data_IF_581756986991
#
_entry.id   IF_581756986991
#
_cell.length_a   1.000
_cell.length_b   1.000
_cell.length_c   1.000
_cell.angle_alpha   90.00
_cell.angle_beta   90.00
_cell.angle_gamma   90.00
#
_symmetry.space_group_name_H-M   'P 1'
#
loop_
_entity.id
_entity.type
_entity.pdbx_description
1 polymer ?
#
# COMPACT_ATOMS: atom_id res chain seq x y z
N UNK A 1 24.70 -21.81 -10.62
CA UNK A 1 24.40 -21.00 -11.21
C UNK A 1 23.45 -19.48 -10.63
N UNK A 2 24.06 -18.41 -10.66
CA UNK A 2 23.17 -17.12 -10.51
C UNK A 2 22.63 -16.88 -11.55
N UNK A 3 21.39 -16.97 -11.22
CA UNK A 3 20.22 -16.65 -12.00
C UNK A 3 19.81 -14.94 -12.37
N UNK A 4 20.75 -14.04 -12.91
CA UNK A 4 20.20 -12.75 -12.87
C UNK A 4 18.41 -12.36 -12.78
N UNK A 5 18.43 -12.27 -11.48
CA UNK A 5 16.91 -11.57 -11.35
C UNK A 5 17.11 -10.24 -11.75
N UNK A 6 16.36 -9.30 -12.99
CA UNK A 6 16.60 -8.30 -13.24
C UNK A 6 15.62 -7.50 -12.69
N UNK A 7 16.27 -7.11 -11.10
CA UNK A 7 14.81 -6.27 -10.61
C UNK A 7 14.72 -4.70 -11.73
N UNK A 8 13.70 -4.31 -11.21
CA UNK A 8 13.39 -2.99 -11.36
C UNK A 8 13.32 -2.28 -10.37
N UNK A 9 14.54 -0.99 -10.51
CA UNK A 9 14.56 0.04 -9.57
C UNK A 9 14.13 1.57 -10.01
N UNK A 10 13.06 2.07 -8.95
CA UNK A 10 12.35 3.11 -9.55
C UNK A 10 13.01 4.39 -8.59
N UNK A 11 13.63 5.34 -9.12
CA UNK A 11 14.23 6.43 -8.32
C UNK A 11 13.55 7.23 -8.37
N UNK A 12 12.80 8.54 -7.95
CA UNK A 12 12.44 9.88 -8.26
C UNK A 12 13.13 10.35 -7.37
N UNK A 13 13.81 11.18 -8.46
CA UNK A 13 14.59 12.13 -7.62
C UNK A 13 13.66 13.76 -7.42
N UNK A 14 13.33 13.96 -6.13
CA UNK A 14 12.66 15.26 -5.96
C UNK A 14 14.54 15.56 -5.06
N UNK A 15 14.77 17.11 -5.99
CA UNK A 15 15.58 17.82 -5.18
C UNK A 15 14.77 18.79 -4.47
N UNK A 16 15.33 18.24 -2.92
CA UNK A 16 14.69 19.79 -1.72
C UNK A 16 15.91 19.74 -0.82
N UNK A 17 16.00 21.22 -0.61
CA UNK A 17 17.29 21.37 0.34
C UNK A 17 16.81 21.59 1.86
N UNK A 18 17.81 20.69 2.48
CA UNK A 18 17.80 20.95 4.25
C UNK A 18 17.66 19.46 4.88
N UNK A 19 18.09 19.53 5.57
CA UNK A 19 17.88 18.70 7.58
C UNK A 19 18.31 17.31 7.64
N UNK A 20 19.71 17.02 8.17
CA UNK A 20 19.28 15.65 8.84
C UNK A 20 18.68 15.29 10.29
N UNK A 21 17.91 14.09 9.99
CA UNK A 21 17.86 14.18 11.38
C UNK A 21 17.79 12.46 11.75
N UNK A 22 18.80 12.08 12.27
CA UNK A 22 18.72 10.49 12.48
C UNK A 22 17.92 9.89 13.06
N UNK A 23 16.77 9.27 12.74
CA UNK A 23 15.74 8.24 13.47
C UNK A 23 16.64 7.36 13.93
N UNK A 24 15.92 6.99 15.49
CA UNK A 24 16.53 6.05 16.17
C UNK A 24 16.01 4.13 15.63
N UNK A 25 17.34 3.74 16.04
CA UNK A 25 16.78 2.16 15.04
C UNK A 25 15.51 0.99 15.22
N UNK A 26 15.21 1.89 16.08
CA UNK A 26 13.84 0.84 17.06
C UNK A 26 12.34 0.81 17.12
N UNK A 27 12.28 1.81 16.23
CA UNK A 27 10.67 2.12 16.27
C UNK A 27 10.12 1.15 15.23
N UNK A 28 10.17 0.04 14.89
CA UNK A 28 9.47 -0.75 13.60
C UNK A 28 8.52 -1.58 14.11
N UNK A 29 7.67 -1.47 15.35
CA UNK A 29 6.35 -2.28 15.55
C UNK A 29 5.42 -1.90 14.61
N UNK A 30 5.10 -3.13 13.68
CA UNK A 30 4.09 -3.48 12.85
C UNK A 30 3.52 -2.84 11.81
N UNK A 31 4.35 -2.53 10.70
CA UNK A 31 4.65 -2.41 9.06
C UNK A 31 5.41 -3.63 8.72
N UNK A 32 4.49 -3.96 7.41
CA UNK A 32 5.02 -4.88 6.34
C UNK A 32 6.06 -4.00 5.60
N UNK A 33 7.34 -4.66 5.43
CA UNK A 33 8.56 -3.58 4.86
C UNK A 33 8.21 -3.84 3.66
N UNK A 34 7.18 -4.92 3.31
CA UNK A 34 7.01 -4.74 1.80
C UNK A 34 5.66 -5.12 1.03
N UNK A 35 5.37 -5.22 -0.10
CA UNK A 35 3.68 -5.48 -0.77
C UNK A 35 4.29 -6.78 -1.18
N UNK A 36 2.96 -7.64 -1.15
CA UNK A 36 3.24 -8.63 -1.43
C UNK A 36 1.78 -9.11 -2.70
N UNK A 37 1.97 -9.16 -3.92
CA UNK A 37 0.79 -10.23 -5.02
C UNK A 37 0.78 -11.32 -5.61
N UNK A 38 0.18 -11.53 -6.28
CA UNK A 38 0.30 -12.63 -7.37
C UNK A 38 -0.60 -12.66 -8.33
N UNK A 39 -0.50 -13.48 -8.89
CA UNK A 39 -1.76 -13.49 -10.28
C UNK A 39 -0.97 -14.77 -10.77
N UNK A 40 -2.23 -15.96 -11.03
CA UNK A 40 -1.77 -17.44 -12.14
C UNK A 40 -2.12 -17.82 -13.48
N UNK A 41 -1.57 -18.01 -14.23
CA UNK A 41 -1.93 -18.15 -15.86
C UNK A 41 -1.68 -19.37 -15.74
N UNK A 42 -2.18 -20.08 -17.36
CA UNK A 42 -1.72 -21.27 -17.67
C UNK A 42 -0.29 -21.12 -18.09
N UNK A 43 0.12 -22.89 -17.85
CA UNK A 43 1.73 -23.23 -17.64
C UNK A 43 1.68 -24.19 -19.26
N UNK A 44 2.71 -23.71 -19.60
CA UNK A 44 3.23 -25.09 -20.43
C UNK A 44 3.24 -26.29 -20.70
N UNK A 45 3.66 -26.34 -18.79
CA UNK A 45 3.85 -28.02 -18.31
C UNK A 45 2.32 -28.23 -18.38
N UNK A 46 2.45 -29.35 -18.98
CA UNK A 46 0.62 -30.18 -18.52
C UNK A 46 0.38 -30.49 -17.26
N UNK A 47 -0.70 -30.20 -16.71
CA UNK A 47 -1.38 -29.87 -15.63
C UNK A 47 -1.23 -29.18 -14.78
N UNK A 48 -0.52 -28.35 -15.32
CA UNK A 48 0.26 -27.26 -13.57
C UNK A 48 -0.24 -25.57 -14.78
N UNK A 49 -0.04 -25.00 -13.47
CA UNK A 49 -0.72 -23.63 -13.99
C UNK A 49 0.70 -22.35 -13.42
N UNK A 50 1.11 -21.29 -14.25
CA UNK A 50 2.45 -20.58 -13.63
C UNK A 50 1.93 -19.43 -13.34
N UNK A 51 1.94 -19.98 -11.44
CA UNK A 51 1.87 -19.11 -10.46
C UNK A 51 2.92 -17.83 -10.15
N UNK A 52 2.38 -16.28 -10.75
CA UNK A 52 3.49 -15.60 -10.72
C UNK A 52 3.05 -14.89 -9.26
N UNK A 53 4.69 -14.50 -8.41
CA UNK A 53 4.56 -13.79 -7.02
C UNK A 53 5.09 -12.10 -7.54
N UNK A 54 4.63 -11.40 -7.03
CA UNK A 54 5.11 -10.10 -7.18
C UNK A 54 5.60 -9.58 -5.86
N UNK A 55 6.21 -8.39 -5.71
CA UNK A 55 6.92 -8.39 -4.16
C UNK A 55 7.47 -6.87 -4.31
N UNK A 56 7.50 -5.82 -3.72
CA UNK A 56 7.86 -4.61 -3.55
C UNK A 56 8.54 -4.55 -2.39
N UNK A 57 9.64 -3.86 -2.29
CA UNK A 57 10.54 -3.66 -1.25
C UNK A 57 10.97 -1.94 -1.38
N UNK A 58 10.22 -1.21 -0.32
CA UNK A 58 10.35 -0.23 -0.34
C UNK A 58 12.03 0.57 0.13
N UNK A 59 12.55 1.52 0.15
CA UNK A 59 14.32 2.18 0.34
C UNK A 59 14.00 2.07 2.25
N UNK A 60 12.99 2.69 2.57
CA UNK A 60 12.74 3.48 3.57
C UNK A 60 13.21 1.99 4.74
N UNK A 61 12.71 0.29 4.40
CA UNK A 61 12.32 -0.83 4.50
C UNK A 61 14.32 -1.14 5.28
N UNK A 62 14.81 -0.67 4.40
CA UNK A 62 16.32 -1.07 4.29
C UNK A 62 17.14 -0.55 6.14
N UNK A 63 18.32 -1.44 5.87
CA UNK A 63 19.50 -0.76 6.71
C UNK A 63 20.36 -0.63 5.54
N UNK A 64 21.06 0.71 5.51
CA UNK A 64 21.63 0.83 5.10
C UNK A 64 23.19 1.28 5.24
N UNK A 65 24.54 1.05 4.61
CA UNK A 65 25.67 1.21 5.64
C UNK A 65 26.41 2.21 4.50
N UNK A 66 26.95 3.11 4.91
CA UNK A 66 27.90 3.77 3.90
C UNK A 66 29.29 3.39 3.52
N UNK A 67 29.09 3.24 2.11
CA UNK A 67 30.28 2.51 1.79
C UNK A 67 30.94 3.60 0.56
N UNK A 68 31.54 4.62 0.78
CA UNK A 68 32.83 5.35 0.21
C UNK A 68 31.61 6.94 0.25
N UNK A 69 31.27 7.16 -0.97
CA UNK A 69 30.25 8.11 -0.90
C UNK A 69 28.76 7.75 -1.46
N UNK A 70 28.87 6.59 -1.50
CA UNK A 70 26.93 5.86 -1.05
C UNK A 70 26.60 4.96 0.17
N UNK A 71 25.40 4.70 -0.33
CA UNK A 71 24.88 3.73 0.44
C UNK A 71 24.38 2.68 0.28
N UNK A 72 24.99 1.72 0.99
CA UNK A 72 24.66 0.09 0.40
C UNK A 72 23.65 -0.48 1.57
N UNK A 73 22.47 -1.07 0.55
CA UNK A 73 21.88 -2.05 1.26
C UNK A 73 22.00 -3.79 0.76
N UNK A 74 21.83 -4.52 1.38
CA UNK A 74 21.99 -6.09 0.44
C UNK A 74 20.86 -6.90 1.66
N UNK A 75 20.67 -7.16 0.43
CA UNK A 75 19.15 -8.23 1.01
C UNK A 75 18.45 -9.93 0.51
N UNK A 76 18.17 -10.57 1.14
CA UNK A 76 18.03 -12.01 0.76
C UNK A 76 16.12 -11.82 0.67
N UNK A 77 15.55 -12.53 -0.01
CA UNK A 77 14.54 -12.87 -0.11
C UNK A 77 13.81 -14.59 -0.17
N UNK A 78 13.00 -14.95 0.74
CA UNK A 78 12.48 -16.50 0.21
C UNK A 78 11.14 -16.05 0.10
N UNK A 79 11.11 -16.66 -1.25
CA UNK A 79 8.94 -17.13 -1.92
C UNK A 79 9.02 -18.11 -1.09
N UNK A 80 8.26 -18.73 -0.29
CA UNK A 80 7.53 -20.16 -0.14
C UNK A 80 5.91 -20.40 -0.39
N UNK A 81 6.16 -21.79 -1.31
CA UNK A 81 4.82 -21.87 -1.67
C UNK A 81 4.27 -22.89 -0.42
N UNK A 82 3.14 -22.98 0.05
CA UNK A 82 2.58 -24.13 1.04
C UNK A 82 1.04 -24.69 1.12
N UNK A 83 1.29 -25.69 0.65
CA UNK A 83 -0.19 -26.42 0.37
C UNK A 83 -1.03 -26.32 1.54
N UNK A 84 -2.24 -26.91 1.19
CA UNK A 84 -3.46 -26.74 2.39
C UNK A 84 -2.97 -27.26 3.25
N UNK A 85 -1.92 -28.44 3.47
CA UNK A 85 -1.59 -29.09 4.48
C UNK A 85 -0.19 -28.27 5.46
N UNK A 86 0.04 -27.04 5.18
CA UNK A 86 0.96 -26.04 5.55
C UNK A 86 2.64 -26.94 5.37
N UNK A 87 2.26 -27.81 4.43
CA UNK A 87 3.45 -28.30 3.91
C UNK A 87 3.88 -27.23 2.59
N UNK A 88 5.39 -27.00 3.15
CA UNK A 88 5.97 -26.46 1.88
C UNK A 88 6.24 -27.57 0.75
N UNK A 89 5.79 -26.42 -0.70
CA UNK A 89 5.78 -27.52 -2.05
C UNK A 89 6.54 -27.08 -2.72
N UNK A 90 7.31 -25.41 -2.63
CA UNK A 90 8.29 -25.27 -3.47
C UNK A 90 8.91 -23.81 -2.58
N UNK A 91 10.30 -23.34 -2.78
CA UNK A 91 10.28 -22.02 -2.69
C UNK A 91 11.52 -21.66 -3.54
N UNK A 92 11.69 -20.48 -3.72
CA UNK A 92 12.86 -19.52 -3.74
C UNK A 92 13.49 -18.53 -3.86
N UNK A 93 14.72 -18.26 -3.90
CA UNK A 93 15.74 -17.51 -2.98
C UNK A 93 16.20 -16.78 -4.17
N UNK A 94 16.79 -15.66 -3.35
CA UNK A 94 17.41 -14.25 -4.09
C UNK A 94 17.93 -13.87 -3.43
N UNK A 95 19.15 -13.15 -3.59
CA UNK A 95 19.92 -12.20 -3.03
C UNK A 95 20.43 -11.17 -3.67
N UNK A 96 20.16 -9.90 -3.35
CA UNK A 96 20.34 -8.72 -3.90
C UNK A 96 21.37 -7.53 -3.28
N UNK A 97 22.03 -7.03 -3.72
CA UNK A 97 22.64 -5.72 -3.44
C UNK A 97 22.18 -4.39 -4.09
N UNK A 98 22.13 -2.97 -3.56
CA UNK A 98 21.57 -1.97 -4.14
C UNK A 98 22.36 -1.21 -3.44
N UNK A 99 22.96 0.55 -4.17
CA UNK A 99 23.21 1.12 -3.76
C UNK A 99 22.14 2.42 -4.29
N UNK A 100 22.66 3.78 -3.17
CA UNK A 100 22.26 5.32 -3.40
C UNK A 100 22.76 5.83 -3.00
N UNK A 101 22.72 7.24 -4.25
CA UNK A 101 23.65 8.18 -3.39
C UNK A 101 23.68 9.51 -2.64
N UNK A 102 22.63 9.74 -1.99
CA UNK A 102 22.12 10.04 -0.60
C UNK A 102 21.40 9.52 0.63
N UNK A 103 21.60 9.84 1.63
CA UNK A 103 21.51 9.20 2.82
C UNK A 103 19.40 9.86 2.75
N UNK A 104 19.20 10.84 1.94
CA UNK A 104 17.67 11.05 1.81
C UNK A 104 16.89 9.73 0.86
N UNK A 105 17.42 9.60 -0.06
CA UNK A 105 17.06 7.94 -1.00
C UNK A 105 17.09 6.58 0.06
N UNK A 106 18.02 6.79 1.16
CA UNK A 106 17.67 5.45 1.78
C UNK A 106 16.35 5.74 3.17
N UNK A 107 15.70 6.68 3.22
CA UNK A 107 14.30 7.08 3.74
C UNK A 107 13.19 7.18 2.85
N UNK A 108 13.94 6.97 1.85
CA UNK A 108 12.51 7.13 0.38
C UNK A 108 11.65 6.14 0.45
N UNK A 109 10.02 6.81 0.32
CA UNK A 109 9.08 6.19 0.45
C UNK A 109 8.72 5.48 -0.91
N UNK A 110 9.02 6.80 -1.57
CA UNK A 110 9.01 6.73 -3.21
C UNK A 110 9.92 5.57 -4.15
N UNK A 111 11.09 5.44 -3.56
CA UNK A 111 11.95 4.93 -4.50
C UNK A 111 11.79 3.10 -3.32
N UNK A 112 11.53 2.47 -4.22
CA UNK A 112 11.00 0.70 -4.64
C UNK A 112 12.10 0.34 -5.54
N UNK A 113 12.02 -1.30 -5.39
CA UNK A 113 12.51 -2.29 -5.75
C UNK A 113 11.31 -3.70 -6.22
N UNK A 114 11.17 -3.74 -7.39
CA UNK A 114 10.25 -4.46 -7.90
C UNK A 114 10.85 -6.00 -8.50
N UNK A 115 10.36 -7.48 -7.92
CA UNK A 115 10.50 -8.29 -8.16
C UNK A 115 9.90 -9.39 -8.72
N UNK A 116 10.13 -10.25 -8.67
CA UNK A 116 9.05 -11.61 -9.31
C UNK A 116 9.20 -13.26 -8.60
N UNK A 117 8.55 -13.80 -8.43
CA UNK A 117 8.73 -15.16 -8.32
C UNK A 117 7.99 -15.85 -8.89
N UNK A 118 8.41 -16.97 -10.21
CA UNK A 118 7.71 -17.78 -11.00
C UNK A 118 7.68 -19.15 -10.17
N UNK A 119 6.51 -20.39 -10.32
CA UNK A 119 6.21 -21.68 -9.73
C UNK A 119 5.15 -22.34 -11.01
N UNK A 120 5.83 -23.52 -11.18
CA UNK A 120 4.75 -24.34 -12.23
C UNK A 120 4.46 -24.89 -11.10
N UNK A 121 3.04 -25.53 -10.52
CA UNK A 121 1.86 -26.02 -9.66
C UNK A 121 1.09 -26.62 -10.27
N UNK A 122 0.20 -27.15 -9.46
CA UNK A 122 -1.10 -27.72 -9.84
C UNK A 122 -2.19 -26.26 -9.53
N UNK A 123 -3.43 -26.50 -10.15
CA UNK A 123 -4.28 -25.71 -9.98
C UNK A 123 -4.89 -26.29 -8.23
N UNK A 124 -5.01 -25.28 -7.68
CA UNK A 124 -5.63 -25.22 -6.15
C UNK A 124 -5.33 -24.32 -5.28
N UNK A 125 -5.96 -24.28 -3.74
CA UNK A 125 -5.23 -23.03 -2.47
C UNK A 125 -3.78 -23.44 -2.24
N UNK A 126 -3.34 -22.40 -2.25
CA UNK A 126 -1.89 -22.09 -1.77
C UNK A 126 -2.17 -20.74 -0.91
N UNK A 127 -0.69 -21.09 0.25
CA UNK A 127 -0.29 -19.71 0.99
C UNK A 127 1.06 -19.37 0.50
N UNK A 128 1.33 -18.01 0.13
CA UNK A 128 2.37 -17.75 -0.03
C UNK A 128 3.19 -16.93 0.92
N UNK A 129 4.08 -17.24 1.29
CA UNK A 129 4.60 -17.15 2.49
C UNK A 129 6.00 -16.32 2.29
N UNK A 130 6.53 -15.33 2.10
CA UNK A 130 7.95 -14.33 2.26
C UNK A 130 8.23 -14.12 2.98
N UNK A 131 9.48 -14.43 3.41
CA UNK A 131 10.95 -13.89 4.24
C UNK A 131 11.69 -13.03 3.55
N UNK A 132 11.52 -11.70 4.01
CA UNK A 132 12.39 -10.80 3.59
C UNK A 132 13.66 -10.77 4.74
N UNK A 133 15.06 -10.97 4.21
CA UNK A 133 16.36 -10.60 5.20
C UNK A 133 16.85 -9.45 4.86
N UNK A 134 17.46 -8.46 6.14
CA UNK A 134 18.00 -7.65 5.71
C UNK A 134 19.52 -8.22 6.14
N UNK A 135 20.33 -7.83 5.29
CA UNK A 135 21.82 -8.29 5.09
C UNK A 135 22.36 -7.63 6.03
N UNK A 136 22.41 -6.24 6.19
CA UNK A 136 22.78 -5.23 7.33
C UNK A 136 22.84 -5.68 8.55
N UNK A 137 21.27 -5.40 8.53
CA UNK A 137 20.68 -5.55 9.90
C UNK A 137 20.45 -7.22 10.99
N UNK A 138 19.97 -7.77 9.95
CA UNK A 138 19.90 -9.06 10.22
C UNK A 138 18.64 -8.87 10.59
N UNK A 139 17.89 -8.03 10.89
CA UNK A 139 16.42 -8.42 10.66
C UNK A 139 15.24 -9.41 9.61
N UNK A 140 14.67 -9.98 10.26
CA UNK A 140 14.04 -10.67 9.27
C UNK A 140 12.22 -10.42 9.07
N UNK A 141 11.59 -10.05 8.09
CA UNK A 141 10.46 -9.48 8.12
C UNK A 141 9.61 -10.39 7.21
N UNK A 142 8.30 -10.59 7.36
CA UNK A 142 7.58 -11.66 7.13
C UNK A 142 6.18 -11.27 6.60
N UNK A 143 5.52 -11.51 4.98
CA UNK A 143 4.36 -11.64 4.79
C UNK A 143 3.94 -12.93 3.96
N UNK A 144 2.44 -12.91 4.27
CA UNK A 144 1.76 -14.06 3.53
C UNK A 144 0.62 -13.76 2.64
N UNK A 145 0.39 -14.20 2.11
CA UNK A 145 -0.70 -13.92 1.36
C UNK A 145 -1.63 -15.63 0.47
N UNK A 146 -2.84 -15.34 0.83
CA UNK A 146 -3.74 -16.81 0.33
C UNK A 146 -3.27 -16.60 -0.91
N UNK A 147 -3.52 -17.34 -2.09
CA UNK A 147 -3.29 -17.66 -3.74
C UNK A 147 -4.36 -19.20 -4.07
N UNK A 148 -5.42 -18.25 -4.93
CA UNK A 148 -6.18 -19.71 -5.51
C UNK A 148 -5.87 -19.46 -7.50
N UNK A 149 -5.12 -20.82 -7.05
CA UNK A 149 -4.43 -21.03 -8.93
C UNK A 149 -5.85 -22.19 -9.31
N UNK A 150 -6.50 -20.97 -10.15
CA UNK A 150 -7.32 -21.59 -11.37
C UNK A 150 -6.40 -22.99 -12.27
N UNK A 151 -7.87 -23.81 -12.29
CA UNK A 151 -7.59 -25.51 -13.17
C UNK A 151 -8.05 -24.32 -14.72
N UNK A 152 -7.01 -24.65 -15.40
CA UNK A 152 -6.90 -23.84 -16.80
C UNK A 152 -7.00 -25.26 -17.91
N UNK A 153 -6.94 -26.64 -17.49
CA UNK A 153 -6.74 -27.70 -18.04
C UNK A 153 -8.13 -28.41 -18.34
N UNK A 154 -9.36 -28.32 -17.37
CA UNK A 154 -10.51 -29.22 -17.56
C UNK A 154 -11.63 -27.98 -18.13
N UNK A 155 -11.59 -26.82 -18.47
CA UNK A 155 -12.40 -26.50 -19.20
C UNK A 155 -12.18 -25.90 -19.96
N UNK A 156 -13.52 -25.58 -20.98
CA UNK A 156 -13.61 -25.63 -22.58
C UNK A 156 -13.29 -23.76 -22.82
N UNK A 157 -13.56 -23.41 -21.64
CA UNK A 157 -13.04 -21.36 -21.42
C UNK A 157 -12.62 -21.46 -19.89
N UNK A 158 -11.71 -20.89 -19.87
CA UNK A 158 -11.25 -20.36 -18.45
C UNK A 158 -10.81 -18.55 -18.87
N UNK A 159 -10.54 -18.66 -17.54
CA UNK A 159 -9.64 -17.01 -17.47
C UNK A 159 -9.06 -16.88 -16.40
N UNK A 160 -7.89 -16.88 -16.48
CA UNK A 160 -6.80 -16.47 -15.23
C UNK A 160 -6.93 -15.40 -14.65
N UNK A 161 -6.58 -15.05 -13.18
CA UNK A 161 -6.50 -14.11 -12.31
C UNK A 161 -6.50 -12.71 -12.79
N UNK A 162 -6.86 -12.23 -12.25
CA UNK A 162 -6.67 -10.65 -12.79
C UNK A 162 -5.33 -9.74 -12.05
N UNK A 163 -4.98 -9.73 -13.40
CA UNK A 163 -3.14 -8.76 -12.95
C UNK A 163 -3.88 -7.23 -12.78
N UNK A 164 -3.33 -6.43 -11.80
CA UNK A 164 -3.63 -4.86 -11.55
C UNK A 164 -1.84 -4.08 -11.92
N UNK A 165 -2.00 -3.48 -12.86
CA UNK A 165 -1.24 -2.80 -13.59
C UNK A 165 -1.27 -1.82 -13.37
N UNK A 166 -0.22 -0.94 -12.46
CA UNK A 166 0.50 0.65 -11.73
C UNK A 166 0.70 1.22 -12.88
N UNK A 167 1.41 0.62 -13.67
CA UNK A 167 2.26 1.39 -15.16
C UNK A 167 2.53 0.47 -16.46
N UNK A 168 2.64 0.90 -17.50
CA UNK A 168 3.10 0.63 -18.72
C UNK A 168 4.47 1.27 -18.75
N UNK A 169 5.45 0.63 -19.59
CA UNK A 169 7.26 0.83 -19.54
C UNK A 169 7.12 0.58 -21.61
N UNK A 170 7.91 1.41 -21.69
CA UNK A 170 8.29 1.58 -23.12
C UNK A 170 9.38 0.66 -23.62
N UNK A 171 10.67 1.25 -23.00
CA UNK A 171 11.85 0.78 -23.07
C UNK A 171 12.53 0.01 -21.96
N UNK A 172 11.97 -0.85 -21.42
CA UNK A 172 13.09 -1.32 -20.07
C UNK A 172 13.48 -2.92 -20.31
N UNK A 173 14.39 -2.89 -20.12
CA UNK A 173 14.87 -4.40 -20.16
C UNK A 173 14.44 -4.94 -19.00
N UNK A 174 13.16 -5.30 -18.76
CA UNK A 174 12.22 -5.95 -17.86
C UNK A 174 11.64 -7.42 -18.02
N UNK A 175 12.42 -8.08 -18.39
CA UNK A 175 11.92 -9.80 -18.97
C UNK A 175 10.70 -10.44 -17.97
N UNK A 176 10.86 -10.36 -16.26
CA UNK A 176 10.36 -10.55 -15.24
C UNK A 176 8.70 -10.38 -15.45
N UNK A 177 8.27 -8.75 -15.96
CA UNK A 177 7.35 -8.07 -16.13
C UNK A 177 7.00 -7.86 -17.86
N UNK A 178 7.45 -8.55 -18.64
CA UNK A 178 6.69 -8.73 -19.52
C UNK A 178 5.47 -9.90 -19.92
N UNK A 179 4.51 -9.11 -20.87
CA UNK A 179 3.19 -10.00 -21.16
C UNK A 179 2.59 -9.60 -22.36
N UNK A 180 2.98 -10.66 -23.15
CA UNK A 180 2.55 -10.40 -24.54
C UNK A 180 2.98 -9.32 -25.29
N UNK A 181 4.24 -8.96 -25.47
CA UNK A 181 5.20 -7.80 -26.28
C UNK A 181 5.24 -6.45 -25.20
N UNK A 182 4.37 -6.29 -24.36
CA UNK A 182 4.23 -5.07 -23.19
C UNK A 182 4.96 -5.46 -22.29
N UNK A 183 5.50 -4.44 -21.43
CA UNK A 183 6.20 -4.53 -19.87
C UNK A 183 5.32 -4.08 -19.10
N UNK A 184 4.44 -4.65 -18.14
CA UNK A 184 3.44 -4.32 -17.33
C UNK A 184 4.34 -4.20 -15.83
N UNK A 185 4.23 -3.20 -15.46
CA UNK A 185 4.74 -2.70 -13.93
C UNK A 185 3.04 -3.38 -12.84
N UNK A 186 3.06 -4.54 -12.27
CA UNK A 186 1.98 -4.62 -11.41
C UNK A 186 2.08 -3.84 -10.40
N UNK A 187 0.60 -3.49 -9.51
CA UNK A 187 0.21 -2.55 -9.03
C UNK A 187 0.24 -3.53 -7.81
N UNK A 188 1.57 -3.96 -6.57
CA UNK A 188 1.42 -4.94 -5.53
C UNK A 188 0.73 -4.77 -4.34
N UNK A 189 0.45 -3.32 -4.22
CA UNK A 189 -0.32 -2.78 -3.29
C UNK A 189 -2.16 -2.80 -3.51
N UNK A 190 -2.43 -3.40 -5.23
CA UNK A 190 -3.88 -3.09 -5.48
C UNK A 190 -4.31 -1.73 -5.13
N UNK A 191 -3.54 -0.36 -4.69
CA UNK A 191 -4.19 0.52 -4.39
C UNK A 191 -4.10 1.80 -5.87
N UNK A 192 -5.27 2.31 -5.43
CA UNK A 192 -5.78 3.40 -6.38
C UNK A 192 -6.44 4.51 -6.12
N UNK A 193 -5.83 5.98 -6.76
CA UNK A 193 -6.25 7.27 -5.39
C UNK A 193 -6.20 8.45 -6.35
N UNK A 194 -5.41 8.53 -7.91
CA UNK A 194 -5.57 9.71 -8.48
C UNK A 194 -7.04 10.20 -9.08
N UNK A 195 -7.56 11.15 -9.32
CA UNK A 195 -9.05 11.88 -9.53
C UNK A 195 -9.18 11.52 -11.07
N UNK A 196 -7.97 11.30 -11.96
CA UNK A 196 -8.53 10.27 -12.87
C UNK A 196 -7.79 9.08 -13.37
N UNK A 197 -7.28 8.42 -12.17
CA UNK A 197 -7.46 7.12 -11.80
C UNK A 197 -8.16 6.29 -12.86
N UNK A 198 -7.69 5.40 -14.11
CA UNK A 198 -7.73 4.19 -14.73
C UNK A 198 -7.11 2.82 -13.71
N UNK A 199 -8.07 2.46 -13.86
CA UNK A 199 -8.21 0.72 -13.07
C UNK A 199 -7.16 -0.39 -14.56
N UNK A 200 -6.40 -0.36 -14.52
CA UNK A 200 -5.52 -0.95 -15.47
C UNK A 200 -5.69 -2.23 -15.22
N UNK A 201 -5.82 -3.30 -15.82
CA UNK A 201 -5.91 -4.46 -15.26
C UNK A 201 -5.41 -5.71 -16.91
N UNK A 202 -5.05 -6.43 -16.63
CA UNK A 202 -4.61 -7.74 -17.50
C UNK A 202 -5.16 -9.43 -17.08
N UNK A 203 -5.50 -9.62 -17.89
CA UNK A 203 -5.93 -11.40 -17.68
C UNK A 203 -5.82 -12.08 -18.91
N UNK A 204 -5.91 -13.46 -18.61
CA UNK A 204 -5.68 -14.08 -20.22
C UNK A 204 -7.02 -14.80 -20.61
N UNK A 205 -7.44 -15.24 -21.69
CA UNK A 205 -8.72 -16.49 -21.48
C UNK A 205 -8.51 -17.58 -22.80
N UNK A 206 -8.68 -18.39 -21.94
CA UNK A 206 -7.87 -19.61 -22.89
C UNK A 206 -9.30 -20.28 -23.34
N UNK A 207 -9.36 -20.81 -24.45
CA UNK A 207 -10.53 -21.26 -25.33
C UNK A 207 -9.36 -22.71 -25.75
N UNK A 208 -10.76 -24.03 -25.59
CA UNK A 208 -10.20 -25.28 -25.92
C UNK A 208 -11.07 -26.49 -26.50
N UNK A 209 -11.48 -26.27 -27.84
CA UNK A 209 -10.61 -25.37 -29.01
C UNK A 209 -11.19 -23.96 -29.01
N UNK A 210 -10.42 -23.82 -29.96
CA UNK A 210 -10.55 -22.36 -30.77
C UNK A 210 -11.80 -22.31 -31.02
N UNK A 211 -12.94 -21.88 -30.86
CA UNK A 211 -13.87 -22.01 -32.04
C UNK A 211 -14.37 -20.65 -32.89
N UNK A 212 -13.77 -19.57 -32.39
CA UNK A 212 -13.96 -18.10 -33.13
C UNK A 212 -15.34 -17.49 -32.52
N UNK A 213 -15.75 -18.17 -31.41
CA UNK A 213 -17.17 -17.65 -31.23
C UNK A 213 -16.83 -16.56 -30.45
N UNK A 214 -18.25 -15.47 -30.24
CA UNK A 214 -18.17 -14.21 -29.90
C UNK A 214 -18.76 -14.74 -28.39
N UNK A 215 -17.46 -14.67 -27.51
CA UNK A 215 -18.64 -14.41 -26.28
C UNK A 215 -18.46 -12.67 -25.57
N UNK A 216 -19.89 -12.37 -24.66
CA UNK A 216 -19.82 -11.15 -24.15
C UNK A 216 -18.56 -11.32 -22.47
N UNK A 217 -17.59 -10.06 -22.33
CA UNK A 217 -17.51 -9.82 -21.42
C UNK A 217 -18.29 -8.86 -20.55
N UNK A 218 -18.49 -9.56 -19.30
CA UNK A 218 -19.18 -8.13 -18.18
C UNK A 218 -18.01 -7.93 -17.23
N UNK A 219 -17.86 -6.92 -16.77
CA UNK A 219 -17.06 -5.92 -15.94
C UNK A 219 -18.03 -5.19 -14.89
N UNK A 220 -17.98 -5.95 -13.47
CA UNK A 220 -18.71 -5.78 -12.34
C UNK A 220 -17.72 -5.09 -10.73
N UNK A 221 -17.85 -3.79 -10.79
CA UNK A 221 -17.15 -3.17 -9.95
C UNK A 221 -17.84 -3.16 -8.28
N UNK A 222 -17.84 -3.65 -7.67
CA UNK A 222 -18.44 -3.35 -6.27
C UNK A 222 -17.74 -2.86 -5.23
N UNK A 223 -18.46 -2.26 -4.01
CA UNK A 223 -17.73 -1.59 -3.10
C UNK A 223 -18.11 -2.64 -1.59
N UNK A 224 -17.50 -2.83 -0.68
CA UNK A 224 -17.77 -3.94 -0.03
C UNK A 224 -19.06 -3.33 1.13
N UNK A 225 -20.01 -3.72 1.18
CA UNK A 225 -21.75 -3.27 1.70
C UNK A 225 -21.87 -2.61 1.10
N UNK A 226 -21.65 -1.99 -0.36
CA UNK A 226 -22.77 -1.42 -1.19
C UNK A 226 -22.96 -2.62 -2.96
N UNK A 227 -24.30 -1.86 -3.52
CA UNK A 227 -24.15 -1.84 -4.56
C UNK A 227 -23.01 -1.90 -5.37
N UNK A 228 -23.37 -2.35 -6.76
CA UNK A 228 -22.24 -2.15 -8.02
C UNK A 228 -22.16 -0.80 -8.11
N UNK A 229 -20.75 -0.50 -8.16
CA UNK A 229 -20.63 0.94 -8.78
C UNK A 229 -20.26 1.05 -10.64
N UNK A 230 -19.83 0.29 -11.24
CA UNK A 230 -19.85 -0.01 -12.76
C UNK A 230 -20.03 -1.47 -13.39
N UNK A 231 -20.77 -1.41 -14.17
CA UNK A 231 -21.35 -2.26 -15.17
C UNK A 231 -20.97 -1.77 -16.47
N UNK A 232 -19.72 -2.78 -16.88
CA UNK A 232 -19.65 -2.12 -18.46
C UNK A 232 -19.37 -3.86 -19.08
N UNK A 233 -19.87 -3.43 -20.98
CA UNK A 233 -19.61 -4.70 -21.12
C UNK A 233 -18.92 -4.26 -22.42
N UNK A 234 -18.20 -5.74 -22.67
CA UNK A 234 -17.41 -5.64 -24.25
C UNK A 234 -17.82 -7.24 -24.95
N UNK A 235 -17.11 -7.21 -25.85
CA UNK A 235 -17.16 -8.68 -26.60
C UNK A 235 -15.52 -9.27 -27.00
N UNK A 236 -15.92 -10.34 -26.85
CA UNK A 236 -14.31 -11.40 -27.09
C UNK A 236 -14.51 -12.56 -28.07
N UNK A 237 -13.28 -12.73 -29.24
CA UNK A 237 -13.50 -13.31 -30.32
C UNK A 237 -12.31 -14.22 -29.41
N UNK A 238 -13.14 -15.74 -29.10
CA UNK A 238 -12.21 -17.12 -28.90
C UNK A 238 -11.42 -17.58 -30.17
N UNK A 239 -11.25 -16.59 -30.62
CA UNK A 239 -9.99 -17.16 -31.98
C UNK A 239 -9.27 -18.06 -32.10
N UNK A 240 -8.37 -17.94 -31.00
CA UNK A 240 -6.85 -18.32 -30.64
C UNK A 240 -7.17 -18.88 -29.48
N UNK A 241 -6.36 -20.06 -28.93
CA UNK A 241 -6.27 -20.70 -27.10
C UNK A 241 -6.06 -19.98 -26.40
N UNK A 242 -5.27 -19.35 -26.61
CA UNK A 242 -4.99 -17.79 -25.58
C UNK A 242 -5.06 -16.50 -26.22
N UNK A 243 -6.03 -15.57 -25.81
CA UNK A 243 -6.23 -14.39 -25.85
C UNK A 243 -5.86 -13.15 -24.76
N UNK A 244 -5.19 -12.55 -24.65
CA UNK A 244 -4.71 -11.47 -23.72
C UNK A 244 -5.85 -10.54 -24.29
N UNK A 245 -6.12 -9.87 -22.58
CA UNK A 245 -6.78 -8.95 -22.49
C UNK A 245 -6.45 -7.71 -21.83
N UNK A 246 -5.56 -6.35 -21.91
CA UNK A 246 -5.80 -5.28 -21.60
C UNK A 246 -6.37 -4.07 -21.77
N UNK A 247 -7.24 -3.62 -20.91
CA UNK A 247 -8.58 -3.10 -20.44
C UNK A 247 -8.26 -2.13 -19.04
N UNK A 248 -8.86 -0.81 -18.61
CA UNK A 248 -9.57 -0.23 -18.33
C UNK A 248 -10.18 0.34 -17.46
N UNK A 249 -10.95 0.75 -16.35
CA UNK A 249 -12.01 0.78 -15.81
C UNK A 249 -11.93 2.65 -15.25
N UNK A 250 -12.94 3.25 -15.25
CA UNK A 250 -12.08 4.51 -14.55
C UNK A 250 -12.91 4.38 -13.53
N UNK A 251 -12.03 4.66 -12.32
CA UNK A 251 -12.54 4.61 -10.89
C UNK A 251 -12.36 5.76 -10.13
N UNK A 252 -11.38 6.62 -10.98
CA UNK A 252 -10.83 8.48 -10.29
C UNK A 252 -12.19 9.14 -9.39
N UNK A 253 -13.11 8.70 -9.30
CA UNK A 253 -14.19 9.41 -8.61
C UNK A 253 -14.65 8.15 -7.72
N UNK A 254 -14.36 7.40 -7.53
CA UNK A 254 -14.83 5.92 -6.56
C UNK A 254 -14.36 6.45 -5.26
N UNK A 255 -15.21 6.56 -4.17
CA UNK A 255 -14.90 6.80 -2.84
C UNK A 255 -13.37 5.84 -1.97
N UNK A 256 -12.84 6.50 -1.31
CA UNK A 256 -12.13 5.65 -0.84
C UNK A 256 -12.57 4.55 -0.08
N UNK A 257 -12.15 3.20 -0.37
CA UNK A 257 -12.35 2.03 0.82
C UNK A 257 -12.24 0.84 -0.50
N UNK A 258 -12.45 -0.34 0.53
CA UNK A 258 -12.25 -1.66 -0.34
C UNK A 258 -13.15 -2.02 -1.58
N UNK A 259 -12.79 -2.50 -2.38
CA UNK A 259 -13.54 -2.74 -3.73
C UNK A 259 -13.16 -4.24 -4.27
N UNK A 260 -14.37 -5.13 -5.03
CA UNK A 260 -14.37 -6.18 -5.48
C UNK A 260 -14.25 -5.81 -7.30
N UNK A 261 -13.06 -6.39 -8.46
CA UNK A 261 -13.64 -6.23 -9.33
C UNK A 261 -14.15 -7.96 -9.53
N UNK A 262 -14.82 -7.95 -10.66
CA UNK A 262 -15.73 -9.24 -11.39
C UNK A 262 -15.29 -9.25 -12.55
N UNK A 263 -14.58 -10.27 -13.06
CA UNK A 263 -15.27 -9.95 -15.05
C UNK A 263 -15.71 -11.66 -15.31
N UNK A 264 -16.24 -11.37 -16.07
CA UNK A 264 -17.83 -12.95 -16.30
C UNK A 264 -17.28 -13.21 -17.79
N UNK A 265 -17.15 -14.04 -18.36
CA UNK A 265 -17.33 -14.79 -19.62
C UNK A 265 -18.07 -15.12 -19.97
N UNK A 266 -19.50 -14.65 -20.86
CA UNK A 266 -21.02 -15.35 -21.10
C UNK A 266 -20.80 -15.43 -22.89
N UNK A 267 -21.61 -16.29 -22.47
CA UNK A 267 -22.38 -16.84 -24.01
C UNK A 267 -23.93 -16.94 -23.63
N UNK A 268 -24.67 -15.88 -24.03
CA UNK A 268 -26.21 -15.52 -23.36
C UNK A 268 -25.78 -15.67 -22.09
N UNK A 269 -26.88 -16.38 -21.30
CA UNK A 269 -27.09 -16.43 -19.82
C UNK A 269 -26.04 -17.30 -19.35
N UNK A 270 -24.64 -18.10 -19.82
CA UNK A 270 -24.48 -19.31 -19.50
C UNK A 270 -23.30 -18.37 -18.64
N UNK A 271 -22.67 -18.62 -17.78
CA UNK A 271 -21.46 -17.77 -16.96
C UNK A 271 -19.70 -19.66 -18.13
N UNK A 272 -19.47 -18.98 -18.34
CA UNK A 272 -18.08 -20.04 -18.73
C UNK A 272 -16.90 -19.94 -18.21
N UNK A 273 -16.57 -18.52 -17.73
CA UNK A 273 -15.27 -18.85 -16.78
C UNK A 273 -15.69 -16.91 -16.24
N UNK A 274 -14.89 -17.05 -15.12
CA UNK A 274 -15.00 -15.47 -14.51
C UNK A 274 -13.15 -15.60 -13.45
N UNK A 275 -13.03 -14.25 -13.11
CA UNK A 275 -12.12 -14.28 -12.76
C UNK A 275 -12.46 -12.72 -11.60
N UNK A 276 -11.95 -12.84 -10.56
CA UNK A 276 -12.26 -11.47 -9.55
C UNK A 276 -11.14 -11.20 -8.85
N UNK A 277 -10.93 -9.82 -8.31
CA UNK A 277 -9.68 -9.63 -7.44
C UNK A 277 -10.03 -8.39 -6.82
N UNK A 278 -10.07 -8.23 -5.65
CA UNK A 278 -10.11 -7.39 -4.80
C UNK A 278 -8.78 -6.17 -4.53
N UNK A 279 -9.28 -4.56 -5.06
CA UNK A 279 -8.35 -3.18 -4.70
C UNK A 279 -8.83 -2.62 -3.74
N UNK A 280 -8.32 -1.69 -3.71
CA UNK A 280 -8.44 -0.59 -2.56
C UNK A 280 -8.24 0.71 -3.10
N UNK A 281 -9.44 1.71 -3.41
CA UNK A 281 -9.24 2.82 -3.43
C UNK A 281 -8.82 3.94 -2.24
N UNK A 282 -7.19 4.16 -2.47
CA UNK A 282 -6.88 5.44 -1.30
C UNK A 282 -7.46 6.77 -1.42
N UNK A 283 -7.28 7.49 -0.48
CA UNK A 283 -7.82 8.83 -0.06
C UNK A 283 -7.73 9.74 -1.80
N UNK A 284 -8.67 9.50 -2.19
CA UNK A 284 -7.82 10.84 -3.37
C UNK A 284 -9.35 12.17 -3.14
N UNK A 285 -8.50 13.18 -3.38
CA UNK A 285 -8.91 14.75 -3.03
C UNK A 285 -10.39 14.96 -4.06
N UNK A 286 -10.53 14.59 -4.77
CA UNK A 286 -11.76 14.84 -5.92
C UNK A 286 -13.01 13.87 -5.37
N UNK A 287 -12.89 13.04 -5.17
CA UNK A 287 -13.85 11.67 -4.59
C UNK A 287 -14.24 12.09 -3.29
N UNK A 288 -13.12 12.31 -2.54
CA UNK A 288 -13.41 13.17 -0.67
C UNK A 288 -14.02 14.69 -1.32
N UNK A 289 -13.93 15.10 -1.87
CA UNK A 289 -14.60 16.54 -1.97
C UNK A 289 -15.95 16.45 -3.19
N UNK A 290 -16.14 15.55 -3.18
CA UNK A 290 -17.94 14.68 -3.40
C UNK A 290 -18.61 14.05 -2.38
N UNK A 291 -17.75 12.83 -1.79
CA UNK A 291 -18.53 12.02 -0.56
C UNK A 291 -18.28 12.01 1.00
N UNK A 292 -17.09 13.35 1.22
CA UNK A 292 -16.63 13.73 2.30
C UNK A 292 -16.39 15.24 2.68
N UNK A 293 -16.89 16.09 1.64
CA UNK A 293 -16.86 17.10 1.56
C UNK A 293 -16.90 18.10 2.80
N UNK A 294 -17.91 17.93 3.69
CA UNK A 294 -18.20 18.40 4.91
C UNK A 294 -16.73 18.15 5.86
N UNK A 295 -16.78 16.81 5.78
CA UNK A 295 -15.37 16.27 6.89
C UNK A 295 -14.51 17.11 6.38
N UNK A 296 -13.97 17.14 5.33
CA UNK A 296 -13.05 17.78 4.08
C UNK A 296 -12.83 18.63 4.75
N UNK A 297 -13.73 19.66 4.91
CA UNK A 297 -14.07 21.27 4.60
C UNK A 297 -13.48 21.66 5.91
N UNK A 298 -14.29 20.91 6.99
CA UNK A 298 -14.05 20.60 8.25
C UNK A 298 -12.34 20.99 8.87
N UNK A 299 -11.82 19.89 8.39
CA UNK A 299 -10.27 20.06 8.94
C UNK A 299 -9.47 21.32 8.35
N UNK A 300 -10.08 22.03 7.47
CA UNK A 300 -9.01 23.76 6.98
C UNK A 300 -9.65 24.66 8.69
N UNK A 301 -10.90 24.09 9.22
CA UNK A 301 -10.88 24.81 10.74
C UNK A 301 -9.69 24.83 11.42
N UNK A 302 -8.78 24.01 11.54
CA UNK A 302 -7.24 23.76 11.82
C UNK A 302 -6.48 25.12 11.21
N UNK A 303 -6.60 26.04 10.13
CA UNK A 303 -5.97 26.25 9.42
C UNK A 303 -6.35 27.67 9.38
N UNK A 304 -7.80 27.98 8.95
CA UNK A 304 -8.93 28.97 8.56
C UNK A 304 -10.00 29.01 9.48
N UNK A 305 -10.21 30.57 9.43
CA UNK A 305 -11.38 30.87 10.21
C UNK A 305 -12.81 30.22 9.98
N UNK A 306 -13.72 30.48 10.52
CA UNK A 306 -15.23 29.85 10.54
C UNK A 306 -15.80 30.63 9.94
N UNK A 307 -15.37 32.14 9.82
CA UNK A 307 -16.02 33.13 8.30
C UNK A 307 -16.01 32.47 7.04
N UNK A 308 -14.71 31.89 6.78
CA UNK A 308 -14.03 31.35 5.46
C UNK A 308 -14.18 29.89 5.30
N UNK A 309 -14.79 28.99 6.09
CA UNK A 309 -14.79 27.66 6.15
C UNK A 309 -16.22 27.68 5.74
N UNK A 310 -17.31 28.24 6.62
CA UNK A 310 -18.61 28.03 6.51
C UNK A 310 -19.27 28.07 5.07
N UNK A 311 -18.77 29.22 4.67
CA UNK A 311 -19.64 29.33 3.13
C UNK A 311 -18.76 28.11 2.12
N UNK A 312 -18.02 27.62 2.24
CA UNK A 312 -17.42 26.11 1.74
C UNK A 312 -18.12 25.29 1.84
N UNK A 313 -18.55 24.79 3.50
CA UNK A 313 -19.60 23.84 3.77
C UNK A 313 -21.33 24.19 3.26
N UNK A 314 -21.33 25.22 2.88
CA UNK A 314 -22.78 24.70 2.15
C UNK A 314 -22.65 25.41 0.64
N UNK A 315 -21.38 24.86 0.22
CA UNK A 315 -21.40 25.14 -1.50
C UNK A 315 -22.52 23.85 -1.59
N UNK A 316 -23.09 24.15 -2.82
CA UNK A 316 -23.84 22.89 -3.82
C UNK A 316 -22.64 21.77 -4.81
N UNK A 317 -23.49 20.58 -4.30
CA UNK A 317 -22.33 19.83 -4.80
C UNK A 317 -21.65 20.20 -5.77
N UNK A 318 -22.58 20.69 -7.00
CA UNK A 318 -21.89 21.00 -8.48
C UNK A 318 -20.48 21.78 -8.45
N UNK A 319 -20.80 22.88 -7.15
CA UNK A 319 -19.91 24.24 -6.86
C UNK A 319 -19.16 24.19 -6.14
N UNK A 320 -18.96 22.85 -5.40
CA UNK A 320 -17.84 22.00 -4.73
C UNK A 320 -16.55 22.15 -4.73
N UNK A 321 -15.97 21.81 -5.83
CA UNK A 321 -14.30 21.83 -6.32
C UNK A 321 -14.13 23.47 -7.04
N UNK A 322 -15.19 24.59 -7.49
CA UNK A 322 -14.59 25.62 -7.63
C UNK A 322 -15.07 26.04 -6.58
N UNK A 323 -15.42 26.30 -5.67
CA UNK A 323 -15.07 27.00 -4.13
C UNK A 323 -14.06 26.41 -3.63
N UNK A 324 -13.74 25.15 -3.31
CA UNK A 324 -12.26 24.82 -3.05
C UNK A 324 -10.99 25.60 -3.71
N UNK A 325 -11.03 25.32 -5.20
CA UNK A 325 -10.08 26.25 -6.00
C UNK A 325 -9.91 27.68 -5.51
N UNK A 326 -10.84 28.48 -5.31
CA UNK A 326 -11.13 29.81 -5.35
C UNK A 326 -10.57 29.78 -3.46
N UNK A 327 -11.31 29.11 -2.62
CA UNK A 327 -10.62 29.24 -0.77
C UNK A 327 -8.82 29.25 -1.47
N UNK A 328 -8.36 27.72 -1.79
CA UNK A 328 -7.22 27.89 -2.20
C UNK A 328 -6.30 29.22 -2.42
N UNK A 329 -6.36 29.24 -3.94
CA UNK A 329 -6.02 30.72 -4.79
C UNK A 329 -6.27 31.77 -3.97
N UNK A 330 -6.99 31.87 -3.03
CA UNK A 330 -7.40 33.12 -2.40
C UNK A 330 -6.47 33.31 -1.00
N UNK A 331 -5.63 32.25 -0.71
CA UNK A 331 -4.61 31.47 0.64
C UNK A 331 -3.33 31.32 -0.43
N UNK A 332 -2.74 31.56 -1.23
CA UNK A 332 -1.77 30.93 -2.13
C UNK A 332 -0.81 32.32 -1.38
N UNK A 333 0.32 31.59 -0.37
CA UNK A 333 1.45 32.21 -0.14
C UNK A 333 2.57 32.93 -0.62
N UNK A 334 2.01 32.43 -2.13
CA UNK A 334 3.27 32.59 -2.98
C UNK A 334 2.94 32.57 -4.32
N UNK A 335 2.07 33.68 -5.16
CA UNK A 335 1.77 33.45 -6.10
C UNK A 335 2.48 34.02 -7.53
N UNK A 336 3.69 33.66 -6.98
CA UNK A 336 4.57 33.59 -7.99
C UNK A 336 4.79 32.11 -8.67
N UNK A 337 4.27 31.41 -7.91
CA UNK A 337 4.33 29.93 -8.41
C UNK A 337 3.17 29.79 -9.17
N UNK A 338 2.90 28.19 -10.08
CA UNK A 338 1.65 27.86 -10.85
C UNK A 338 0.64 26.83 -9.58
N UNK A 339 1.53 26.53 -8.76
CA UNK A 339 0.87 25.71 -7.48
C UNK A 339 0.74 26.23 -6.38
N UNK A 340 -0.48 26.34 -5.44
CA UNK A 340 -0.34 26.65 -4.19
C UNK A 340 -0.09 25.63 -3.06
N UNK A 341 1.35 26.43 -2.44
CA UNK A 341 2.40 24.96 -1.47
C UNK A 341 1.21 24.96 -0.55
N UNK A 342 0.60 25.74 -0.02
CA UNK A 342 -0.64 25.90 1.15
C UNK A 342 -0.98 24.39 0.74
N UNK A 343 -1.90 24.55 -0.22
CA UNK A 343 -2.49 23.27 -0.68
C UNK A 343 -2.07 21.97 -0.65
N UNK A 344 -1.03 22.14 -1.60
CA UNK A 344 0.07 20.50 -1.38
C UNK A 344 0.42 20.38 -0.53
N UNK A 345 0.97 21.57 0.86
CA UNK A 345 1.30 20.91 1.72
C UNK A 345 0.12 19.99 3.09
N UNK A 346 -0.95 20.82 2.51
CA UNK A 346 -2.16 20.12 3.48
C UNK A 346 -3.05 18.65 2.67
N UNK A 347 -2.89 18.55 1.55
CA UNK A 347 -3.40 17.42 0.52
C UNK A 347 -2.12 16.53 0.93
N UNK A 348 -0.88 16.54 1.23
CA UNK A 348 0.68 15.99 1.23
C UNK A 348 -0.58 15.64 2.67
N UNK A 349 -0.10 16.25 3.93
CA UNK A 349 -0.39 15.73 5.46
C UNK A 349 -1.85 14.74 5.47
N UNK A 350 -3.08 15.39 4.79
CA UNK A 350 -3.95 14.58 4.70
C UNK A 350 -3.75 13.13 4.33
N UNK A 351 -2.93 13.15 2.98
CA UNK A 351 -2.70 11.60 2.57
C UNK A 351 -1.62 10.45 3.33
N UNK A 352 -1.13 11.65 4.26
CA UNK A 352 0.22 10.73 5.05
C UNK A 352 -0.64 9.97 6.07
N UNK A 353 -1.92 11.29 6.60
CA UNK A 353 -2.48 10.94 7.79
C UNK A 353 -3.26 9.18 7.53
N UNK A 354 -4.52 9.61 6.22
CA UNK A 354 -4.76 8.24 5.75
C UNK A 354 -4.00 7.06 5.21
N UNK A 355 -3.12 7.20 4.99
CA UNK A 355 -2.15 5.84 4.59
C UNK A 355 -1.42 5.28 6.13
N UNK A 356 -1.06 6.14 7.23
CA UNK A 356 0.05 5.50 8.05
C UNK A 356 -1.41 5.91 9.50
N UNK A 357 -2.12 6.14 9.29
CA UNK A 357 -3.05 6.30 10.97
C UNK A 357 -4.75 5.81 10.70
N UNK A 358 -4.63 5.15 9.89
CA UNK A 358 -5.86 4.50 9.31
C UNK A 358 -5.50 3.28 10.11
N UNK A 359 -7.12 2.91 10.92
CA UNK A 359 -7.00 1.66 11.64
C UNK A 359 -8.72 0.84 11.56
N UNK A 360 -8.93 -0.53 10.62
CA UNK A 360 -9.64 -1.03 10.31
C UNK A 360 -10.68 -0.08 9.22
N UNK A 361 -12.03 0.23 9.67
CA UNK A 361 -12.90 1.19 8.71
C UNK A 361 -12.75 2.71 8.76
N UNK A 362 -11.84 3.18 10.08
CA UNK A 362 -11.22 4.33 10.60
C UNK A 362 -10.54 4.96 9.48
N UNK A 363 -10.52 5.45 8.44
CA UNK A 363 -9.54 6.72 7.72
C UNK A 363 -8.77 7.46 8.74
N UNK A 364 -7.75 7.39 8.49
CA UNK A 364 -6.69 8.06 9.50
C UNK A 364 -6.56 9.40 9.46
N UNK A 365 -7.04 10.39 8.24
CA UNK A 365 -7.13 11.37 8.72
C UNK A 365 -8.03 12.20 9.75
N UNK A 366 -9.12 10.59 9.77
CA UNK A 366 -10.10 10.93 11.14
C UNK A 366 -9.67 10.24 12.44
N UNK A 367 -8.54 10.40 12.67
CA UNK A 367 -8.18 9.41 13.95
C UNK A 367 -7.10 10.66 14.65
N UNK A 368 -6.82 10.17 15.66
CA UNK A 368 -6.76 11.58 16.82
C UNK A 368 -5.25 11.84 16.29
N UNK A 369 -4.65 10.56 15.87
CA UNK A 369 -2.77 11.05 15.22
C UNK A 369 -2.83 12.10 13.70
N UNK A 370 -3.71 11.44 12.94
CA UNK A 370 -4.31 11.73 11.88
C UNK A 370 -4.34 13.77 11.94
N UNK A 371 -5.18 14.05 13.02
CA UNK A 371 -5.70 15.35 13.11
C UNK A 371 -4.53 15.95 13.68
N UNK A 372 -3.84 15.50 14.58
CA UNK A 372 -2.30 16.11 15.00
C UNK A 372 -1.71 16.53 13.96
N UNK A 373 -1.54 15.46 13.32
CA UNK A 373 -0.12 15.39 12.47
C UNK A 373 -0.74 16.14 10.97
N UNK A 374 -2.15 16.52 10.65
CA UNK A 374 -2.93 17.42 9.78
C UNK A 374 -2.09 18.55 10.04
N UNK A 375 -2.70 19.52 11.23
CA UNK A 375 -2.69 20.44 12.13
C UNK A 375 -1.39 20.82 11.83
N UNK A 376 -0.33 20.12 12.81
CA UNK A 376 1.01 20.99 13.06
C UNK A 376 2.39 19.46 12.13
N UNK A 377 1.97 18.93 11.41
CA UNK A 377 3.03 18.19 10.69
C UNK A 377 3.63 17.23 11.06
N UNK A 378 4.90 16.81 10.59
CA UNK A 378 5.58 16.12 11.16
C UNK A 378 6.20 16.50 12.73
N UNK A 379 6.32 15.81 13.70
CA UNK A 379 6.62 16.06 15.18
C UNK A 379 8.24 16.02 15.21
N UNK A 380 8.65 17.14 15.87
CA UNK A 380 10.20 17.26 15.98
C UNK A 380 10.63 16.48 16.54
N UNK A 381 10.44 15.47 17.32
CA UNK A 381 10.68 14.31 18.38
C UNK A 381 9.81 13.06 18.69
N UNK A 382 9.89 12.36 18.58
CA UNK A 382 8.94 11.36 18.91
C UNK A 382 9.71 9.92 19.73
N UNK A 383 8.45 10.33 21.09
CA UNK A 383 8.98 8.79 22.22
C UNK A 383 7.94 8.07 22.30
N UNK A 384 8.04 6.66 22.27
CA UNK A 384 7.62 5.27 22.15
C UNK A 384 7.82 5.06 23.88
N UNK A 385 6.39 4.53 24.05
CA UNK A 385 6.62 3.95 25.36
C UNK A 385 5.86 2.58 25.49
N UNK A 386 6.59 1.51 24.51
CA UNK A 386 5.87 -0.10 24.26
C UNK A 386 5.50 -0.75 25.57
N UNK A 387 4.52 -0.46 26.04
CA UNK A 387 4.17 -1.25 27.56
C UNK A 387 4.96 -2.46 28.03
N UNK A 388 6.43 -2.32 28.80
CA UNK A 388 6.63 -3.32 29.25
C UNK A 388 7.73 -4.02 28.06
N UNK A 389 8.67 -3.44 27.96
CA UNK A 389 10.20 -4.19 28.77
C UNK A 389 11.38 -3.00 29.02
N UNK A 390 11.34 -2.89 29.95
CA UNK A 390 12.40 -2.35 30.66
C UNK A 390 13.17 -3.25 32.07
N UNK A 391 14.20 -4.13 31.41
CA UNK A 391 14.99 -4.86 32.02
C UNK A 391 15.42 -3.95 32.75
N UNK A 392 14.97 -3.75 34.18
CA UNK A 392 15.85 -2.90 35.03
C UNK A 392 16.69 -3.84 35.77
N UNK A 393 17.58 -3.62 35.60
CA UNK A 393 19.19 -4.63 36.15
C UNK A 393 19.16 -4.98 37.58
N UNK A 394 19.37 -6.28 37.55
CA UNK A 394 19.37 -6.79 38.99
C UNK A 394 20.06 -6.03 40.20
N UNK A 395 19.42 -5.75 40.85
CA UNK A 395 19.89 -4.83 42.01
C UNK A 395 21.08 -5.74 42.72
N UNK A 396 22.10 -5.42 42.90
CA UNK A 396 23.46 -6.38 43.58
C UNK A 396 23.61 -5.69 44.88
N UNK A 397 23.12 -6.24 45.85
CA UNK A 397 24.17 -5.92 46.94
C UNK A 397 25.40 -5.29 47.27
N UNK A 398 25.53 -4.89 48.73
CA UNK A 398 26.46 -4.12 48.85
C UNK A 398 28.12 -6.02 49.02
N UNK A 399 27.34 -6.79 48.54
CA UNK A 399 28.33 -7.94 49.01
C UNK A 399 28.02 -8.43 47.30
N UNK A 400 28.04 -7.91 46.44
CA UNK A 400 28.37 -8.59 44.95
C UNK A 400 27.00 -9.75 44.31
N UNK A 401 26.10 -10.27 45.71
CA UNK A 401 25.10 -11.02 45.24
C UNK A 401 23.56 -10.95 44.77
N UNK A 402 23.52 -11.69 43.62
CA UNK A 402 21.96 -11.18 42.46
C UNK A 402 21.27 -11.86 43.94
N UNK A 403 19.94 -10.98 43.94
CA UNK A 403 18.84 -11.43 44.68
C UNK A 403 17.57 -11.46 43.63
N UNK A 404 17.14 -12.33 43.36
CA UNK A 404 15.97 -12.99 42.30
C UNK A 404 14.94 -12.64 43.32
N UNK A 405 14.87 -11.36 43.47
CA UNK A 405 13.38 -10.85 44.19
C UNK A 405 12.60 -9.96 42.39
N UNK A 406 11.83 -10.71 41.74
CA UNK A 406 11.30 -10.29 40.88
C UNK A 406 9.88 -9.56 41.58
N UNK A 407 9.63 -8.43 41.80
CA UNK A 407 8.67 -8.06 42.08
C UNK A 407 7.65 -8.00 41.22
N UNK A 408 6.49 -9.18 40.98
CA UNK A 408 5.76 -8.60 39.91
C UNK A 408 5.15 -7.61 40.28
N UNK A 409 5.23 -6.43 39.44
CA UNK A 409 4.85 -5.57 39.02
C UNK A 409 3.52 -5.78 38.43
N UNK A 410 2.25 -5.51 38.79
CA UNK A 410 1.17 -5.22 37.97
C UNK A 410 0.93 -4.49 36.72
N UNK A 411 1.04 -5.79 35.49
CA UNK A 411 0.50 -5.20 34.25
C UNK A 411 -0.42 -4.26 34.46
N UNK A 412 0.04 -2.99 34.08
CA UNK A 412 -0.90 -1.39 33.33
C UNK A 412 -0.50 -0.76 32.54
N UNK A 413 -0.16 -0.85 32.17
CA UNK A 413 0.78 0.11 30.62
C UNK A 413 0.16 -0.34 29.23
N UNK A 414 -0.70 0.13 29.13
CA UNK A 414 -0.66 0.91 27.25
C UNK A 414 0.30 1.24 26.34
N UNK A 415 0.68 0.85 25.44
CA UNK A 415 0.91 1.35 24.35
C UNK A 415 1.29 2.74 24.28
N UNK A 416 2.32 3.73 24.81
CA UNK A 416 1.93 4.87 24.43
C UNK A 416 3.29 5.55 23.57
N UNK A 417 2.50 6.59 22.89
CA UNK A 417 3.50 7.48 21.83
C UNK A 417 3.44 9.20 22.30
N UNK A 418 4.04 9.76 22.45
CA UNK A 418 4.23 11.08 22.84
C UNK A 418 5.24 11.92 21.28
N UNK A 419 4.51 12.91 20.77
CA UNK A 419 4.57 13.57 19.64
C UNK A 419 5.07 14.85 20.28
N UNK A 420 6.51 15.71 20.18
CA UNK A 420 6.64 16.68 20.50
C UNK A 420 6.41 18.16 19.63
N UNK A 421 6.35 19.32 19.34
CA UNK A 421 6.27 20.06 18.51
C UNK A 421 7.25 21.11 19.79
N UNK A 422 7.97 21.70 18.95
CA UNK A 422 9.13 22.68 19.54
C UNK A 422 8.78 24.01 19.37
N UNK A 423 8.65 24.19 17.91
CA UNK A 423 8.12 25.41 17.23
C UNK A 423 6.65 25.77 17.78
N UNK A 424 6.13 24.86 18.30
CA UNK A 424 4.32 25.25 18.99
C UNK A 424 4.75 25.36 20.29
N UNK A 425 5.87 24.46 20.50
CA UNK A 425 5.86 24.25 21.92
C UNK A 425 4.65 23.35 22.78
N UNK A 426 4.35 22.59 21.98
CA UNK A 426 3.14 21.36 22.57
C UNK A 426 3.59 19.92 22.22
N UNK A 427 2.96 18.80 23.54
CA UNK A 427 3.43 17.84 23.26
C UNK A 427 1.86 17.04 23.22
N UNK A 428 1.91 15.68 22.50
CA UNK A 428 0.84 15.48 22.28
C UNK A 428 0.99 13.62 22.75
N UNK A 429 0.07 13.13 23.55
CA UNK A 429 0.89 11.98 23.93
C UNK A 429 -0.65 10.76 23.08
N UNK A 430 -0.56 9.92 22.79
CA UNK A 430 -1.35 9.19 22.51
C UNK A 430 -1.25 7.25 23.08
N UNK A 431 -2.00 7.11 23.33
CA UNK A 431 -2.28 5.69 24.15
C UNK A 431 -3.13 4.70 23.26
N UNK A 432 -2.62 3.69 23.12
CA UNK A 432 -3.42 2.21 22.08
C UNK A 432 -3.54 1.35 24.09
N UNK A 433 -5.11 1.88 23.84
CA UNK A 433 -5.48 1.34 25.18
C UNK A 433 -6.37 -0.54 24.70
N UNK A 434 -6.47 -0.49 23.70
CA UNK A 434 -7.18 -2.14 23.24
C UNK A 434 -5.35 -2.72 22.50
N UNK A 435 -4.55 -2.34 22.22
CA UNK A 435 -3.80 -3.12 21.36
C UNK A 435 -3.53 -3.62 20.23
N UNK A 436 -4.72 -2.82 19.57
CA UNK A 436 -4.90 -3.14 18.06
C UNK A 436 -4.36 -2.24 17.36
N UNK A 437 -3.89 -1.18 17.57
CA UNK A 437 -3.11 0.35 17.05
C UNK A 437 -4.44 1.10 16.88
N UNK A 438 -5.40 1.21 17.85
CA UNK A 438 -6.56 2.53 17.60
C UNK A 438 -5.41 3.77 18.52
N UNK A 439 -5.01 3.97 18.21
CA UNK A 439 -4.34 5.47 19.45
C UNK A 439 -5.41 6.61 18.98
N UNK A 440 -5.62 6.67 20.67
CA UNK A 440 -6.71 7.67 21.14
C UNK A 440 -5.91 8.83 21.82
N UNK A 441 -5.90 10.25 21.52
CA UNK A 441 -4.93 10.70 21.99
C UNK A 441 -5.79 11.40 23.63
N UNK A 442 -4.14 11.34 24.91
CA UNK A 442 -5.13 11.19 26.15
C UNK A 442 -4.92 12.70 26.74
N UNK A 443 -6.58 13.21 27.42
CA UNK A 443 -6.50 14.43 28.20
C UNK A 443 -5.63 14.22 29.10
N UNK A 444 -5.82 15.87 29.95
CA UNK A 444 -6.33 16.80 29.29
C UNK A 444 -5.35 17.41 28.44
N UNK A 445 -6.37 17.96 27.05
CA UNK A 445 -5.90 19.26 25.90
C UNK A 445 -6.49 20.08 26.46
N UNK A 446 -5.25 21.39 25.99
CA UNK A 446 -5.77 22.76 26.68
C UNK A 446 -6.62 23.39 25.79
N UNK A 447 -8.26 22.75 25.82
CA UNK A 447 -9.49 23.55 25.45
C UNK A 447 -9.69 24.52 24.45
N UNK A 448 -9.34 24.65 23.33
CA UNK A 448 -10.12 25.32 22.23
C UNK A 448 -10.67 24.13 21.35
N UNK A 449 -11.91 23.96 21.58
CA UNK A 449 -12.88 22.76 20.79
C UNK A 449 -12.66 22.31 19.27
N UNK A 450 -12.80 21.28 18.98
CA UNK A 450 -12.57 20.37 18.43
C UNK A 450 -13.56 21.03 17.26
#
# INVERSE_FOLDING_TARGET
>A
MKLFAASLTVLLATANLFGQNPLSKDSRVGIPPFEVDFAAFADTAKGKSRLEVYYKLRNVGFSFVKKGNEYLAAYEVEVALQGENDREIASKNSSEEFTVPTYDQTQSMESYRLNAAHFSVPPGSYRIKIHLTDNNSKEISTAQRKAVVPDFAHSEVAASNLLFIGAFADSANLPLFKKEGRIVIPSVSRAFGDPDSLLHFYFEVYAKPPDGKTVRLEYEITQRHKGAWVKETDSLKLAAAKTPVFTSLPVGKFPPGDYRLKVTLREGKKELAKGEAEFKMNWNWEAAMVYNFKDVVGLLRYFARETDVAPLEKAPVEKRLEAWDKFWKDRDPTQATRENEAKIEFERRVRFADAYFNYMSLPGWKSDMGKIYIRYGEPDQVDEDQGGLRNTNPFVDEEGRYTSNVTRIRQTGHASQTWYYFSFRRAFTFEDVTGNGSWVLRPPFDGRRF
#
